data_IF_139821381923
#
_entry.id   IF_139821381923
#
_cell.length_a   1.000
_cell.length_b   1.000
_cell.length_c   1.000
_cell.angle_alpha   90.00
_cell.angle_beta   90.00
_cell.angle_gamma   90.00
#
_symmetry.space_group_name_H-M   'P 1'
#
loop_
_entity.id
_entity.type
_entity.pdbx_description
1 polymer ?
#
# COMPACT_ATOMS: atom_id res chain seq x y z
N UNK A 1 16.54 31.91 -2.87
CA UNK A 1 16.83 30.66 -2.59
C UNK A 1 17.81 30.94 -1.20
N UNK A 2 17.57 30.73 -0.30
CA UNK A 2 18.92 31.11 0.50
C UNK A 2 20.04 29.62 0.57
N UNK A 3 21.43 30.01 1.23
CA UNK A 3 22.28 29.36 1.16
C UNK A 3 21.90 27.95 2.33
N UNK A 4 21.33 28.20 3.14
CA UNK A 4 20.78 27.16 4.55
C UNK A 4 19.52 25.96 3.11
N UNK A 5 18.92 26.54 2.22
CA UNK A 5 18.08 25.58 1.36
C UNK A 5 18.86 24.89 1.02
N UNK A 6 19.55 25.38 0.09
CA UNK A 6 20.90 24.59 -0.92
C UNK A 6 21.57 23.68 -0.28
N UNK A 7 22.03 23.49 1.12
CA UNK A 7 22.71 22.93 2.04
C UNK A 7 21.26 22.15 2.36
N UNK A 8 20.20 21.85 2.83
CA UNK A 8 19.31 21.24 3.32
C UNK A 8 18.71 20.31 2.16
N UNK A 9 18.84 20.69 0.48
CA UNK A 9 18.25 19.58 -1.02
C UNK A 9 19.53 18.55 -0.69
N UNK A 10 21.11 19.35 -0.57
CA UNK A 10 22.11 18.09 -1.00
C UNK A 10 22.02 17.36 0.43
N UNK A 11 21.33 17.42 1.52
CA UNK A 11 21.47 16.19 2.76
C UNK A 11 20.00 15.55 2.43
N UNK A 12 19.18 15.82 1.55
CA UNK A 12 17.89 14.79 1.31
C UNK A 12 18.17 13.50 0.79
N UNK A 13 18.35 12.25 1.85
CA UNK A 13 18.33 11.29 1.12
C UNK A 13 16.57 10.23 0.90
N UNK A 14 16.82 10.38 -0.90
CA UNK A 14 15.89 10.26 -1.96
C UNK A 14 15.39 8.61 -1.34
N UNK A 15 15.95 7.54 -1.16
CA UNK A 15 15.90 6.03 -1.13
C UNK A 15 14.80 5.82 0.25
N UNK A 16 14.26 6.80 1.14
CA UNK A 16 13.27 6.27 1.56
C UNK A 16 12.10 6.59 0.72
N UNK A 17 12.04 7.76 0.34
CA UNK A 17 10.96 8.25 -0.58
C UNK A 17 10.96 7.55 -1.23
N UNK A 18 11.74 6.80 -2.29
CA UNK A 18 11.91 6.17 -3.37
C UNK A 18 11.26 4.55 -3.13
N UNK A 19 11.89 4.58 -2.15
CA UNK A 19 11.01 2.87 -1.24
C UNK A 19 9.41 3.14 -1.05
N UNK A 20 9.43 3.93 -0.06
CA UNK A 20 8.06 4.45 0.13
C UNK A 20 6.97 4.46 -0.72
N UNK A 21 7.28 5.22 -2.04
CA UNK A 21 6.52 5.16 -3.21
C UNK A 21 6.65 4.10 -3.84
N UNK A 22 7.52 2.95 -4.17
CA UNK A 22 7.54 1.73 -4.66
C UNK A 22 6.88 1.21 -3.75
N UNK A 23 7.24 0.71 -2.45
CA UNK A 23 6.21 0.05 -1.53
C UNK A 23 4.07 0.04 -1.86
N UNK A 24 4.14 1.51 -2.06
CA UNK A 24 3.14 2.04 -1.96
C UNK A 24 2.42 1.62 -3.21
N UNK A 25 3.17 1.76 -5.24
CA UNK A 25 2.50 1.07 -6.10
C UNK A 25 2.54 -0.46 -6.34
N UNK A 26 3.91 -0.96 -5.83
CA UNK A 26 3.84 -2.46 -5.89
C UNK A 26 2.38 -3.69 -5.02
N UNK A 27 2.74 -3.27 -3.48
CA UNK A 27 2.04 -4.07 -3.25
C UNK A 27 0.29 -3.97 -3.07
N UNK A 28 0.12 -3.16 -3.76
CA UNK A 28 -1.89 -3.61 -4.45
C UNK A 28 -1.57 -4.00 -5.63
N UNK A 29 -0.45 -3.66 -6.41
CA UNK A 29 -0.32 -4.82 -7.94
C UNK A 29 -0.42 -6.24 -7.54
N UNK A 30 0.26 -6.34 -6.28
CA UNK A 30 0.58 -8.24 -5.98
C UNK A 30 -0.38 -8.37 -5.37
N UNK A 31 -1.40 -7.55 -4.43
CA UNK A 31 -2.32 -8.13 -4.03
C UNK A 31 -3.84 -8.09 -4.95
N UNK A 32 -3.84 -7.47 -5.79
CA UNK A 32 -4.71 -7.64 -6.87
C UNK A 32 -4.57 -8.74 -7.54
N UNK A 33 -3.18 -9.23 -8.00
CA UNK A 33 -2.38 -10.27 -8.88
C UNK A 33 -2.59 -11.87 -7.68
N UNK A 34 -2.36 -11.79 -6.68
CA UNK A 34 -2.40 -12.68 -5.80
C UNK A 34 -3.98 -13.08 -5.87
N UNK A 35 -5.08 -12.28 -5.27
CA UNK A 35 -6.30 -12.58 -4.86
C UNK A 35 -7.00 -13.45 -6.64
N UNK A 36 -6.37 -12.77 -7.97
CA UNK A 36 -6.32 -12.90 -9.07
C UNK A 36 -6.41 -14.83 -9.35
N UNK A 37 -4.94 -14.94 -8.66
CA UNK A 37 -4.45 -16.65 -8.62
C UNK A 37 -4.68 -17.56 -7.70
N UNK A 38 -5.45 -16.78 -6.10
CA UNK A 38 -5.97 -17.50 -5.36
C UNK A 38 -7.40 -17.88 -5.70
N UNK A 39 -8.11 -17.12 -6.51
CA UNK A 39 -9.52 -17.25 -7.10
C UNK A 39 -10.13 -18.03 -8.08
N UNK A 40 -8.39 -18.59 -9.05
CA UNK A 40 -8.27 -19.29 -9.82
C UNK A 40 -8.35 -20.92 -9.53
N UNK A 41 -7.42 -20.73 -8.38
CA UNK A 41 -6.79 -22.37 -7.95
C UNK A 41 -8.34 -22.66 -6.77
N UNK A 42 -8.78 -21.62 -6.18
CA UNK A 42 -9.76 -22.22 -5.34
C UNK A 42 -10.87 -23.05 -5.92
N UNK A 43 -10.85 -24.56 -5.50
CA UNK A 43 -12.32 -25.41 -5.74
C UNK A 43 -13.13 -24.68 -6.11
N UNK A 44 -14.54 -24.81 -6.72
CA UNK A 44 -15.55 -24.42 -6.12
C UNK A 44 -16.27 -23.32 -6.14
N UNK A 45 -14.69 -22.10 -6.63
CA UNK A 45 -15.25 -20.59 -6.05
C UNK A 45 -15.48 -19.90 -7.36
N UNK A 46 -16.78 -19.63 -7.96
CA UNK A 46 -17.56 -18.51 -8.47
C UNK A 46 -17.32 -17.20 -8.78
N UNK A 47 -16.33 -16.90 -9.30
CA UNK A 47 -16.38 -15.23 -10.21
C UNK A 47 -17.45 -14.29 -9.89
N UNK A 48 -19.00 -15.29 -9.94
CA UNK A 48 -20.01 -13.85 -10.24
C UNK A 48 -20.77 -13.88 -8.82
N UNK A 49 -20.99 -15.44 -7.41
CA UNK A 49 -21.46 -15.31 -6.97
C UNK A 49 -20.87 -15.29 -5.42
N UNK A 50 -19.76 -15.41 -5.47
CA UNK A 50 -18.75 -15.33 -4.52
C UNK A 50 -17.65 -14.24 -4.25
N UNK A 51 -17.79 -13.68 -3.19
CA UNK A 51 -17.17 -12.27 -2.74
C UNK A 51 -15.58 -12.56 -2.33
N UNK A 52 -14.82 -11.92 -2.51
CA UNK A 52 -13.54 -11.36 -1.60
C UNK A 52 -13.46 -12.32 -0.85
N UNK A 53 -14.68 -11.84 -0.02
CA UNK A 53 -14.53 -12.18 1.64
C UNK A 53 -15.07 -13.75 1.91
N UNK A 54 -15.57 -13.92 0.65
CA UNK A 54 -15.80 -15.62 1.07
C UNK A 54 -14.35 -16.54 0.49
N UNK A 55 -13.48 -15.78 -0.50
CA UNK A 55 -12.71 -16.42 -0.66
C UNK A 55 -11.66 -16.41 0.61
N UNK A 56 -11.22 -15.14 1.34
CA UNK A 56 -10.92 -15.57 2.17
C UNK A 56 -11.55 -16.24 3.15
N UNK A 57 -12.06 -16.82 3.16
CA UNK A 57 -12.30 -18.53 4.71
C UNK A 57 -11.87 -19.52 4.07
N UNK A 58 -11.86 -20.30 4.53
CA UNK A 58 -11.79 -21.90 4.39
C UNK A 58 -10.04 -21.74 4.59
N UNK A 59 -9.74 -22.57 3.34
CA UNK A 59 -8.26 -23.03 3.28
C UNK A 59 -7.62 -22.06 2.65
N UNK A 60 -7.74 -21.13 2.10
CA UNK A 60 -7.40 -20.03 1.21
C UNK A 60 -7.12 -18.94 2.30
N UNK A 61 -7.80 -18.85 3.67
CA UNK A 61 -7.62 -17.21 4.56
C UNK A 61 -6.40 -17.22 4.79
N UNK A 62 -5.22 -17.74 5.13
CA UNK A 62 -4.18 -17.64 5.20
C UNK A 62 -3.21 -16.73 4.60
N UNK A 63 -3.38 -17.15 3.04
CA UNK A 63 -2.74 -16.45 1.86
C UNK A 63 -3.43 -15.09 1.89
N UNK A 64 -5.07 -14.98 1.73
CA UNK A 64 -5.27 -13.69 1.98
C UNK A 64 -5.04 -12.74 2.71
N UNK A 65 -5.09 -13.48 4.23
CA UNK A 65 -4.25 -12.58 5.06
C UNK A 65 -3.21 -11.97 4.47
N UNK A 66 -2.24 -13.06 4.13
CA UNK A 66 -0.60 -12.39 4.03
C UNK A 66 -1.06 -11.36 2.74
N UNK A 67 -1.22 -11.25 1.57
CA UNK A 67 -1.52 -10.65 0.66
C UNK A 67 -2.41 -9.05 1.28
N UNK A 68 -3.43 -9.35 2.30
CA UNK A 68 -3.81 -7.68 2.83
C UNK A 68 -3.02 -7.20 4.10
N UNK A 69 -2.14 -8.04 4.75
CA UNK A 69 -1.28 -7.34 5.32
C UNK A 69 0.01 -6.62 4.75
N UNK A 70 0.37 -7.41 3.40
CA UNK A 70 1.29 -7.17 2.65
C UNK A 70 0.94 -5.27 1.91
N UNK A 71 -0.50 -5.73 1.30
CA UNK A 71 -0.71 -3.94 1.05
C UNK A 71 -0.91 -3.50 2.41
N UNK A 72 -1.38 -3.31 3.06
CA UNK A 72 -1.65 -2.55 3.97
C UNK A 72 -0.01 -2.22 4.73
N UNK A 73 1.08 -2.78 4.80
CA UNK A 73 2.55 -2.28 4.77
C UNK A 73 2.60 -1.17 3.55
N UNK A 74 2.66 -1.37 2.59
CA UNK A 74 2.87 -0.28 1.42
C UNK A 74 1.75 0.81 1.56
N UNK A 75 0.85 0.38 1.97
CA UNK A 75 -0.30 1.55 1.89
C UNK A 75 0.57 2.41 3.69
N UNK A 76 1.02 1.97 4.43
CA UNK A 76 1.44 2.76 5.85
C UNK A 76 2.97 3.26 5.14
N UNK A 77 3.81 2.69 3.95
CA UNK A 77 4.64 3.10 3.78
C UNK A 77 4.93 4.21 3.30
N UNK A 78 3.76 4.01 2.07
CA UNK A 78 3.34 5.26 1.21
C UNK A 78 2.84 6.48 2.21
N UNK A 79 1.80 6.12 3.09
CA UNK A 79 1.77 7.81 4.18
C UNK A 79 2.95 7.74 4.81
N UNK A 80 4.22 7.34 5.35
CA UNK A 80 5.45 7.76 5.77
C UNK A 80 6.03 8.43 4.39
N UNK A 81 5.57 8.25 3.66
CA UNK A 81 6.53 8.71 2.90
C UNK A 81 5.94 10.34 2.35
N UNK A 82 4.70 10.31 2.41
CA UNK A 82 3.89 11.33 2.01
C UNK A 82 3.96 12.32 3.01
N UNK A 83 3.95 11.76 4.53
CA UNK A 83 4.28 12.53 5.78
C UNK A 83 5.85 12.84 5.92
N UNK A 84 7.02 12.23 5.29
CA UNK A 84 7.97 12.70 5.24
C UNK A 84 8.63 14.05 4.64
N UNK A 85 7.66 13.77 3.05
CA UNK A 85 7.45 15.17 2.09
C UNK A 85 6.23 16.38 2.76
N UNK A 86 5.44 16.32 3.34
CA UNK A 86 4.29 17.20 4.00
C UNK A 86 4.57 18.64 3.28
N UNK A 87 3.72 18.25 2.13
CA UNK A 87 3.17 19.83 1.37
C UNK A 87 2.49 20.98 2.23
N UNK A 88 2.37 20.74 3.34
CA UNK A 88 1.19 21.75 4.23
C UNK A 88 0.33 22.11 3.99
N UNK A 89 -0.81 21.30 4.25
CA UNK A 89 -2.58 21.22 3.66
C UNK A 89 -2.96 20.28 4.74
N UNK A 90 -4.51 20.70 4.87
CA UNK A 90 -5.24 19.55 5.52
C UNK A 90 -5.68 18.69 4.30
N UNK A 91 -5.89 18.66 3.37
CA UNK A 91 -6.21 17.69 2.45
C UNK A 91 -4.97 16.68 2.27
N UNK A 92 -3.50 17.18 2.30
CA UNK A 92 -2.70 16.37 2.76
C UNK A 92 -2.64 15.50 4.20
N UNK A 93 -3.13 15.95 4.98
CA UNK A 93 -3.19 14.99 6.02
C UNK A 93 -4.24 14.22 6.17
N UNK A 94 -5.35 14.50 5.38
CA UNK A 94 -6.35 13.67 5.22
C UNK A 94 -6.21 12.36 4.72
N UNK A 95 -5.70 12.82 3.37
CA UNK A 95 -4.96 11.63 2.29
C UNK A 95 -3.80 10.67 3.26
N UNK A 96 -3.35 11.00 4.36
CA UNK A 96 -2.33 10.29 4.69
C UNK A 96 -3.24 9.17 5.53
N UNK A 97 -3.83 10.09 6.39
CA UNK A 97 -5.14 9.48 7.56
C UNK A 97 -6.11 8.42 6.59
N UNK A 98 -6.45 8.72 5.53
CA UNK A 98 -7.43 7.88 4.68
C UNK A 98 -5.70 6.18 3.95
N UNK A 99 -4.83 6.70 3.78
CA UNK A 99 -4.19 5.65 3.33
C UNK A 99 -3.63 4.62 4.52
N UNK A 100 -3.73 5.24 5.83
CA UNK A 100 -3.10 4.72 7.06
C UNK A 100 -4.80 3.74 7.55
N UNK A 101 -5.61 4.33 7.15
CA UNK A 101 -7.14 3.46 7.80
C UNK A 101 -7.53 2.49 6.88
N UNK A 102 -6.64 2.38 5.22
CA UNK A 102 -6.95 1.87 4.46
C UNK A 102 -6.47 0.19 4.77
N UNK A 103 -5.00 0.82 5.36
CA UNK A 103 -4.31 -0.59 5.64
C UNK A 103 -4.57 -1.46 6.67
#
# INVERSE_FOLDING_TARGET
MSSADTEAISDERPELLILCGLLGLLTPVVMSIGIVVVAMVSPDYSWIEDTISDLARGDTSWIMDKLFYLNAAGMIALALGAAHLHLGRWDWSLGMFALVFLA
#
